data_IF_351141641999
#
_entry.id   IF_351141641999
#
_cell.length_a   1.000
_cell.length_b   1.000
_cell.length_c   1.000
_cell.angle_alpha   90.00
_cell.angle_beta   90.00
_cell.angle_gamma   90.00
#
_symmetry.space_group_name_H-M   'P 1'
#
loop_
_entity.id
_entity.type
_entity.pdbx_description
1 polymer ?
#
# COMPACT_ATOMS: atom_id res chain seq x y z
N UNK A 1 20.89 10.21 -1.44
CA UNK A 1 19.21 8.99 -0.65
C UNK A 1 18.16 8.86 -1.15
N UNK A 2 17.68 10.12 -1.70
CA UNK A 2 16.57 9.46 -2.22
C UNK A 2 16.54 8.97 -3.76
N UNK A 3 17.01 9.46 -4.81
CA UNK A 3 17.73 9.38 -6.01
C UNK A 3 18.23 8.06 -5.82
N UNK A 4 19.08 7.53 -5.41
CA UNK A 4 19.47 5.80 -5.04
C UNK A 4 18.35 4.91 -4.50
N UNK A 5 17.46 5.32 -3.85
CA UNK A 5 16.47 4.51 -3.20
C UNK A 5 14.73 4.35 -4.33
N UNK A 6 14.55 5.69 -5.18
CA UNK A 6 13.85 5.58 -6.56
C UNK A 6 14.83 4.58 -7.24
N UNK A 7 15.83 5.00 -7.98
CA UNK A 7 16.74 3.66 -8.01
C UNK A 7 16.95 2.19 -8.25
N UNK A 8 16.89 2.26 -6.94
CA UNK A 8 16.74 0.86 -6.37
C UNK A 8 15.21 -0.05 -6.48
N UNK A 9 14.25 1.08 -6.04
CA UNK A 9 12.97 0.49 -5.80
C UNK A 9 12.36 0.14 -7.71
N UNK A 10 12.92 1.04 -8.62
CA UNK A 10 12.66 1.01 -9.85
C UNK A 10 13.51 -0.19 -10.68
N UNK A 11 14.21 -0.73 -10.05
CA UNK A 11 15.19 -1.73 -10.24
C UNK A 11 14.39 -3.07 -9.89
N UNK A 12 13.63 -2.71 -8.35
CA UNK A 12 12.96 -4.13 -8.12
C UNK A 12 12.09 -3.85 -8.89
N UNK A 13 11.38 -2.66 -9.37
CA UNK A 13 9.72 -3.04 -10.11
C UNK A 13 10.50 -3.66 -10.99
N UNK A 14 11.41 -3.52 -12.38
CA UNK A 14 12.16 -4.30 -13.10
C UNK A 14 12.89 -5.15 -13.04
N UNK A 15 12.92 -6.47 -11.74
CA UNK A 15 13.48 -7.23 -11.13
C UNK A 15 12.99 -7.50 -9.88
N UNK A 16 11.80 -7.95 -9.75
CA UNK A 16 10.76 -8.02 -8.42
C UNK A 16 11.33 -9.00 -7.39
N UNK A 17 11.21 -8.86 -6.21
CA UNK A 17 12.10 -9.34 -5.21
C UNK A 17 11.86 -10.60 -5.27
N UNK A 18 12.71 -11.66 -4.88
CA UNK A 18 13.17 -12.62 -5.39
C UNK A 18 11.99 -14.20 -4.76
N UNK A 19 11.54 -14.84 -6.17
CA UNK A 19 10.21 -15.98 -5.84
C UNK A 19 10.59 -16.86 -4.88
N UNK A 20 11.92 -16.83 -4.47
CA UNK A 20 11.50 -17.60 -2.55
C UNK A 20 10.71 -16.57 -2.10
N UNK A 21 11.75 -15.09 -1.73
CA UNK A 21 10.40 -14.66 -0.62
C UNK A 21 9.12 -14.70 -0.89
N UNK A 22 8.49 -14.50 -2.31
CA UNK A 22 7.26 -14.54 -2.34
C UNK A 22 6.50 -15.66 -2.12
N UNK A 23 7.23 -16.68 -2.47
CA UNK A 23 6.87 -18.14 -2.30
C UNK A 23 6.71 -18.34 -0.51
N UNK A 24 7.45 -17.81 0.06
CA UNK A 24 7.78 -17.69 1.49
C UNK A 24 5.93 -16.95 2.11
N UNK A 25 5.98 -15.84 1.89
CA UNK A 25 5.04 -14.74 2.35
C UNK A 25 3.69 -15.84 2.25
N UNK A 26 3.59 -16.42 0.83
CA UNK A 26 2.22 -17.01 0.30
C UNK A 26 1.78 -18.43 1.13
N UNK A 27 2.83 -19.12 1.56
CA UNK A 27 2.81 -20.53 2.06
C UNK A 27 2.63 -20.16 3.69
N UNK A 28 3.19 -18.85 4.29
CA UNK A 28 2.89 -18.62 5.57
C UNK A 28 0.71 -18.05 5.25
N UNK A 29 0.64 -17.49 4.51
CA UNK A 29 -0.76 -16.74 4.37
C UNK A 29 -1.56 -18.70 4.30
N UNK A 30 -1.17 -19.50 3.37
CA UNK A 30 -1.91 -20.59 3.18
C UNK A 30 -1.97 -21.36 4.13
N UNK A 31 -0.92 -21.47 5.20
CA UNK A 31 -1.14 -22.23 6.18
C UNK A 31 -1.59 -21.69 7.65
N UNK A 32 -1.85 -20.43 7.21
CA UNK A 32 -2.71 -19.40 8.32
C UNK A 32 -4.54 -19.44 7.80
N UNK A 33 -4.61 -19.72 6.27
CA UNK A 33 -5.73 -20.48 5.90
C UNK A 33 -6.18 -21.53 5.95
N UNK A 34 -5.35 -22.17 6.15
CA UNK A 34 -5.86 -23.85 6.72
C UNK A 34 -6.45 -23.73 8.27
N UNK A 35 -5.76 -22.79 9.01
CA UNK A 35 -6.36 -22.89 10.60
C UNK A 35 -7.75 -22.16 10.04
N UNK A 36 -8.20 -21.97 8.56
CA UNK A 36 -9.69 -20.87 9.09
C UNK A 36 -9.96 -19.43 8.90
N UNK A 37 -8.58 -18.71 9.05
CA UNK A 37 -8.59 -17.26 8.96
C UNK A 37 -8.93 -16.79 7.50
N UNK A 38 -9.59 -15.61 8.03
CA UNK A 38 -9.46 -14.30 6.89
C UNK A 38 -8.54 -13.61 6.94
N UNK A 39 -8.14 -12.80 6.00
CA UNK A 39 -7.47 -11.86 5.78
C UNK A 39 -7.80 -10.10 5.27
N UNK A 40 -7.42 -9.17 6.65
CA UNK A 40 -7.15 -7.85 6.21
C UNK A 40 -5.52 -7.98 5.63
N UNK A 41 -4.62 -7.04 4.75
CA UNK A 41 -3.76 -7.39 4.45
C UNK A 41 -3.45 -5.69 3.85
N UNK A 42 -2.16 -5.40 4.81
CA UNK A 42 -1.60 -3.72 4.82
C UNK A 42 -0.41 -3.56 4.75
N UNK A 43 -0.69 -3.16 3.30
CA UNK A 43 1.31 -3.22 2.48
C UNK A 43 1.86 -1.65 2.20
N UNK A 44 3.28 -1.71 2.54
CA UNK A 44 3.94 -0.29 2.42
C UNK A 44 4.26 -0.21 0.81
N UNK A 45 4.47 0.56 -0.06
CA UNK A 45 5.44 1.35 -0.69
C UNK A 45 6.06 -0.41 -1.59
N UNK A 46 7.13 -0.57 -1.22
CA UNK A 46 7.35 -2.09 -2.12
C UNK A 46 6.62 -3.27 -1.84
N UNK A 47 6.56 -3.44 -0.19
CA UNK A 47 5.71 -4.59 -0.21
C UNK A 47 4.14 -4.56 -0.55
N UNK A 48 3.49 -3.92 -1.38
CA UNK A 48 2.84 -3.59 -2.64
C UNK A 48 2.78 -4.66 -3.73
N UNK A 49 3.93 -5.14 -3.62
CA UNK A 49 4.71 -5.90 -5.12
C UNK A 49 4.07 -7.48 -3.90
N UNK A 50 4.65 -7.99 -2.90
CA UNK A 50 4.49 -8.95 -2.28
C UNK A 50 2.77 -9.13 -1.95
N UNK A 51 2.31 -7.84 -1.87
CA UNK A 51 0.57 -8.17 -1.26
C UNK A 51 -0.48 -8.97 -2.79
N UNK A 52 0.13 -8.46 -3.88
CA UNK A 52 -0.89 -8.75 -4.82
C UNK A 52 0.09 -10.25 -5.38
N UNK A 53 0.89 -10.70 -5.17
CA UNK A 53 1.03 -12.00 -5.67
C UNK A 53 0.28 -12.70 -4.82
N UNK A 54 0.80 -11.94 -3.13
CA UNK A 54 0.02 -13.28 -1.98
C UNK A 54 -1.44 -13.39 -2.21
N UNK A 55 -2.08 -12.11 -2.69
CA UNK A 55 -3.61 -12.08 -2.68
C UNK A 55 -4.04 -13.03 -3.39
N UNK A 56 -3.55 -13.12 -5.66
CA UNK A 56 -4.05 -13.53 -6.52
C UNK A 56 -3.51 -15.11 -6.06
N UNK A 57 -2.29 -15.58 -5.26
CA UNK A 57 -2.18 -16.69 -4.91
C UNK A 57 -3.18 -17.20 -3.88
N UNK A 58 -3.52 -16.72 -3.02
CA UNK A 58 -4.74 -17.06 -1.96
C UNK A 58 -5.66 -17.38 -2.29
N UNK A 59 -6.44 -16.49 -3.28
CA UNK A 59 -7.53 -16.88 -3.78
C UNK A 59 -7.45 -17.94 -4.82
N UNK A 60 -6.40 -18.71 -5.34
CA UNK A 60 -6.51 -19.60 -6.11
C UNK A 60 -6.13 -20.96 -5.38
N UNK A 61 -5.57 -20.45 -4.10
CA UNK A 61 -5.42 -22.28 -3.52
C UNK A 61 -6.44 -22.14 -2.86
N UNK A 62 -7.16 -20.95 -1.67
CA UNK A 62 -8.33 -21.17 -0.88
C UNK A 62 -9.28 -20.40 -1.51
N UNK A 63 -9.92 -20.53 -2.39
CA UNK A 63 -11.38 -19.65 -3.07
C UNK A 63 -12.35 -19.48 -1.86
N UNK A 64 -12.33 -20.27 -0.60
CA UNK A 64 -13.09 -19.70 -0.01
C UNK A 64 -12.74 -18.78 1.19
N UNK A 65 -11.35 -18.85 1.41
CA UNK A 65 -11.01 -17.52 2.54
C UNK A 65 -11.28 -16.35 2.03
N UNK A 66 -11.96 -15.27 2.76
CA UNK A 66 -12.25 -14.10 2.41
C UNK A 66 -10.73 -12.99 2.88
N UNK A 67 -10.50 -12.22 1.82
CA UNK A 67 -9.28 -11.66 2.00
C UNK A 67 -9.90 -9.74 1.13
N UNK A 68 -8.99 -8.73 2.10
CA UNK A 68 -9.34 -7.76 1.26
C UNK A 68 -7.64 -7.09 1.47
N UNK A 69 -7.40 -5.96 0.83
CA UNK A 69 -6.01 -5.22 1.35
C UNK A 69 -6.23 -4.09 1.18
N UNK A 70 -5.13 -3.49 1.24
CA UNK A 70 -5.19 -1.97 2.13
C UNK A 70 -3.22 -1.58 1.04
N UNK A 71 -3.53 -1.19 0.08
CA UNK A 71 -2.28 -0.41 -0.46
C UNK A 71 -1.99 0.80 0.61
N UNK A 72 -0.61 1.06 0.76
CA UNK A 72 -0.18 2.44 1.23
C UNK A 72 1.35 3.09 0.60
N UNK A 73 0.78 3.70 -0.18
CA UNK A 73 2.02 4.23 -0.79
C UNK A 73 2.51 3.08 -1.71
N UNK A 74 1.50 2.71 -2.72
CA UNK A 74 1.97 1.78 -3.68
C UNK A 74 2.94 1.89 -4.60
N UNK A 75 3.64 1.38 -4.91
CA UNK A 75 5.24 0.90 -5.64
C UNK A 75 4.58 0.09 -7.08
N UNK A 76 3.41 -0.11 -7.18
CA UNK A 76 2.74 -0.73 -8.00
C UNK A 76 1.95 0.05 -9.13
N UNK A 77 1.94 -0.73 -10.08
CA UNK A 77 0.67 -0.33 -11.40
C UNK A 77 -0.76 -1.02 -10.82
N UNK A 78 -0.52 -1.80 -10.37
CA UNK A 78 -2.03 -2.57 -9.96
C UNK A 78 -2.49 -2.64 -8.39
N UNK A 79 -3.25 -2.66 -7.94
CA UNK A 79 -4.07 -2.92 -6.75
C UNK A 79 -4.89 -3.92 -6.73
N UNK A 80 -5.48 -4.69 -5.58
CA UNK A 80 -5.87 -5.30 -5.44
C UNK A 80 -6.94 -5.30 -4.13
N UNK A 81 -7.38 -3.88 -3.84
CA UNK A 81 -7.86 -3.46 -3.14
C UNK A 81 -7.89 -1.51 -3.12
N UNK A 82 -8.32 -1.15 -2.01
CA UNK A 82 -8.57 0.83 -1.80
C UNK A 82 -6.97 0.70 -1.55
N UNK A 83 -6.63 1.77 -1.82
CA UNK A 83 -5.14 2.38 -1.85
C UNK A 83 -5.01 3.73 -0.69
N UNK A 84 -4.17 4.03 -0.28
CA UNK A 84 -3.71 5.41 -0.35
C UNK A 84 -2.06 6.07 -0.91
N UNK A 85 -1.99 7.08 -1.40
CA UNK A 85 -1.45 7.84 -2.04
C UNK A 85 -1.06 9.24 -1.66
N UNK A 86 0.27 9.44 -1.16
CA UNK A 86 0.15 11.31 -0.71
C UNK A 86 0.70 11.81 -2.21
N UNK A 87 0.49 13.21 -2.14
CA UNK A 87 0.72 14.26 -2.83
C UNK A 87 2.29 14.72 -2.77
N UNK A 88 2.66 14.13 -1.32
CA UNK A 88 4.02 14.78 -1.16
C UNK A 88 5.30 13.69 -1.50
N UNK A 89 4.37 12.38 -1.84
CA UNK A 89 5.44 11.28 -1.60
C UNK A 89 6.49 11.12 -2.83
N UNK A 90 7.26 11.29 -2.19
CA UNK A 90 9.14 11.72 -3.01
C UNK A 90 9.49 10.66 -3.86
N UNK A 91 9.38 9.44 -3.23
CA UNK A 91 9.51 8.37 -3.78
C UNK A 91 8.93 7.47 -4.66
N UNK A 92 7.18 7.72 -5.12
CA UNK A 92 5.97 7.32 -5.41
C UNK A 92 6.01 8.03 -6.85
N UNK A 93 6.60 9.53 -6.58
CA UNK A 93 6.33 10.39 -7.27
C UNK A 93 7.46 10.13 -8.39
N UNK A 94 8.54 9.97 -7.94
CA UNK A 94 10.35 9.75 -8.30
C UNK A 94 9.86 8.49 -9.73
N UNK A 95 9.10 7.33 -9.04
CA UNK A 95 8.23 6.32 -9.86
C UNK A 95 7.74 6.82 -11.11
N UNK A 96 6.92 7.90 -10.96
CA UNK A 96 6.38 8.42 -12.30
C UNK A 96 7.16 8.54 -13.32
N UNK A 97 7.90 9.10 -13.15
CA UNK A 97 9.26 9.61 -14.40
C UNK A 97 9.93 8.32 -14.89
N UNK A 98 9.46 7.18 -14.71
CA UNK A 98 9.59 5.76 -15.57
C UNK A 98 8.69 5.27 -16.14
N UNK A 99 7.26 5.84 -15.65
CA UNK A 99 6.40 5.88 -16.76
C UNK A 99 5.00 5.83 -16.02
N UNK A 100 3.83 6.83 -16.43
CA UNK A 100 2.70 7.16 -15.84
C UNK A 100 1.71 6.44 -15.25
N UNK A 101 2.07 5.24 -15.66
CA UNK A 101 0.79 4.22 -15.33
C UNK A 101 1.38 3.35 -14.15
N UNK A 102 3.00 3.27 -13.79
CA UNK A 102 4.12 2.85 -13.07
C UNK A 102 2.44 2.76 -11.60
N UNK A 103 2.26 3.77 -10.99
CA UNK A 103 2.01 3.84 -9.78
C UNK A 103 0.55 4.60 -9.80
N UNK A 104 -0.13 4.27 -8.30
CA UNK A 104 -1.90 4.52 -8.45
C UNK A 104 -2.11 6.33 -8.55
N UNK A 105 -3.14 6.90 -8.36
CA UNK A 105 -3.19 7.57 -7.98
C UNK A 105 -3.06 8.95 -6.95
N UNK A 106 -2.80 9.73 -6.95
CA UNK A 106 -2.81 10.38 -5.47
C UNK A 106 -4.05 10.80 -5.11
N UNK A 107 -4.42 10.69 -3.70
CA UNK A 107 -5.86 10.06 -2.99
C UNK A 107 -5.88 10.51 -1.77
N UNK A 108 -4.84 11.81 -1.31
CA UNK A 108 -4.29 12.14 -0.08
C UNK A 108 -3.48 13.76 -0.27
N UNK A 109 -3.45 14.95 0.00
CA UNK A 109 -3.41 16.01 0.04
C UNK A 109 -2.74 16.63 1.04
N UNK A 110 -1.40 16.57 1.87
CA UNK A 110 -0.88 16.87 2.75
C UNK A 110 -0.25 18.19 2.68
N UNK A 111 -0.30 18.93 3.89
CA UNK A 111 0.97 20.15 4.04
C UNK A 111 2.45 19.42 4.41
N UNK A 112 3.23 20.78 3.63
CA UNK A 112 4.69 20.06 3.94
C UNK A 112 5.37 19.38 5.37
N UNK A 113 5.52 18.45 5.63
CA UNK A 113 6.10 17.92 6.57
C UNK A 113 7.41 17.98 6.61
N UNK A 114 8.27 18.66 7.88
CA UNK A 114 10.19 18.50 7.95
C UNK A 114 10.57 17.35 8.52
N UNK A 115 9.50 16.68 9.45
CA UNK A 115 9.56 15.72 10.12
C UNK A 115 9.83 14.18 8.89
N UNK A 116 9.14 14.26 8.08
CA UNK A 116 9.45 13.25 6.69
C UNK A 116 9.01 14.24 5.47
N UNK A 117 10.67 14.84 5.49
CA UNK A 117 10.69 15.21 4.47
C UNK A 117 10.45 15.11 2.74
N UNK A 118 10.93 13.22 3.14
CA UNK A 118 10.42 12.55 1.77
C UNK A 118 8.96 12.39 1.81
N UNK A 119 7.78 12.23 2.44
CA UNK A 119 6.59 11.75 2.52
C UNK A 119 6.30 10.23 2.46
N UNK A 120 6.93 9.69 2.17
CA UNK A 120 6.78 8.28 2.44
C UNK A 120 6.69 7.61 3.27
N UNK A 121 7.19 7.42 4.56
CA UNK A 121 7.53 6.97 5.68
C UNK A 121 6.18 6.41 6.05
N UNK A 122 6.34 4.94 6.31
CA UNK A 122 4.19 4.48 6.97
C UNK A 122 3.93 5.57 8.10
N UNK A 123 4.81 5.57 9.31
CA UNK A 123 4.51 6.56 10.40
C UNK A 123 4.56 7.92 10.72
N UNK A 124 5.89 8.51 9.70
CA UNK A 124 5.92 9.73 9.83
C UNK A 124 4.56 10.43 8.75
N UNK A 125 4.22 10.14 7.55
CA UNK A 125 3.50 10.58 6.66
C UNK A 125 2.38 9.51 6.89
N UNK A 126 2.11 8.33 6.43
CA UNK A 126 1.04 7.71 6.58
C UNK A 126 -0.08 7.20 7.82
N UNK A 127 0.68 7.48 8.99
CA UNK A 127 0.09 7.02 10.25
C UNK A 127 -0.17 7.98 10.99
N UNK A 128 0.33 9.12 10.27
CA UNK A 128 0.87 10.57 11.02
C UNK A 128 -0.96 10.83 11.73
N UNK A 129 -1.28 10.88 13.02
CA UNK A 129 -2.54 11.19 13.57
C UNK A 129 -2.27 12.94 13.56
N UNK A 130 -1.34 13.59 13.52
CA UNK A 130 -1.20 15.46 14.10
C UNK A 130 -1.14 16.45 12.96
N UNK A 131 -1.03 15.58 11.60
CA UNK A 131 -0.97 16.03 10.24
C UNK A 131 -1.90 16.23 10.04
N UNK A 132 -2.77 17.52 9.65
CA UNK A 132 -4.18 17.98 8.70
C UNK A 132 -3.87 17.24 7.22
N UNK A 133 -4.92 16.29 6.69
CA UNK A 133 -5.25 16.25 5.36
C UNK A 133 -6.26 15.96 4.76
N UNK A 134 -6.79 16.45 3.38
CA UNK A 134 -7.53 16.11 2.73
C UNK A 134 -7.79 15.17 2.03
N UNK A 135 -8.84 14.35 1.79
CA UNK A 135 -9.51 13.20 0.21
C UNK A 135 -9.64 14.07 -1.14
N UNK A 136 -9.65 15.31 -0.98
CA UNK A 136 -10.09 15.81 -2.41
C UNK A 136 -8.68 17.12 -2.57
N UNK A 137 -8.70 16.96 -3.92
CA UNK A 137 -7.64 18.46 -4.20
C UNK A 137 -7.41 19.40 -4.31
N UNK A 138 -7.04 20.49 -3.78
CA UNK A 138 -7.22 22.10 -2.78
C UNK A 138 -8.37 21.97 -2.27
N UNK A 139 -9.05 20.72 -1.30
CA UNK A 139 -9.88 20.66 -0.41
C UNK A 139 -9.53 21.39 0.68
N UNK A 140 -10.29 22.01 1.51
CA UNK A 140 -9.99 22.00 3.23
C UNK A 140 -9.92 20.44 3.96
N UNK A 141 -8.80 21.11 4.81
CA UNK A 141 -8.23 19.61 5.14
C UNK A 141 -9.65 18.41 6.53
N UNK A 142 -9.91 17.37 5.90
CA UNK A 142 -11.43 16.63 6.26
C UNK A 142 -10.75 15.33 7.00
N UNK A 143 -9.88 14.56 6.94
CA UNK A 143 -8.99 13.58 7.43
C UNK A 143 -7.39 13.84 8.41
N UNK A 144 -6.96 13.08 8.85
CA UNK A 144 -5.74 12.67 9.14
C UNK A 144 -5.17 11.37 8.14
N UNK A 145 -3.58 11.56 7.62
CA UNK A 145 -3.33 10.17 7.32
C UNK A 145 -3.84 9.18 7.67
N UNK A 146 -3.53 9.59 9.58
CA UNK A 146 -4.06 7.96 10.23
C UNK A 146 -5.63 7.52 10.36
N UNK A 147 -6.32 8.72 10.17
CA UNK A 147 -7.46 8.61 10.13
C UNK A 147 -7.88 8.19 9.08
N UNK A 148 -7.03 8.43 7.99
CA UNK A 148 -7.71 7.89 6.32
C UNK A 148 -7.48 6.36 6.21
N UNK A 149 -6.09 6.18 6.92
CA UNK A 149 -5.27 4.68 6.53
C UNK A 149 -6.63 4.06 7.47
N UNK A 150 -6.94 3.66 8.98
CA UNK A 150 -7.87 3.64 9.53
C UNK A 150 -9.23 3.27 9.07
N UNK A 151 -10.29 4.60 8.23
CA UNK A 151 -11.23 4.18 7.76
C UNK A 151 -10.62 3.17 6.36
N UNK A 152 -9.61 3.06 5.26
CA UNK A 152 -9.51 2.03 4.22
C UNK A 152 -9.57 0.66 5.71
N UNK A 153 -8.42 0.39 6.21
CA UNK A 153 -8.55 -0.64 7.18
C UNK A 153 -10.40 -1.26 7.52
N UNK A 154 -10.96 0.09 8.23
CA UNK A 154 -12.07 -0.68 8.60
C UNK A 154 -12.79 -0.97 7.07
N UNK A 155 -12.87 -0.36 6.19
CA UNK A 155 -13.72 -1.10 5.04
C UNK A 155 -13.32 -2.18 4.14
N UNK A 156 -11.95 -2.39 4.65
CA UNK A 156 -11.66 -4.25 4.50
C UNK A 156 -11.41 -5.18 4.91
N UNK A 157 -12.07 -4.67 6.39
CA UNK A 157 -12.12 -5.46 7.46
C UNK A 157 -13.81 -6.03 7.57
N UNK A 158 -14.89 -4.97 6.67
CA UNK A 158 -16.28 -5.25 6.72
C UNK A 158 -16.45 -6.46 5.28
N UNK A 159 -15.01 -6.52 4.59
CA UNK A 159 -15.57 -7.06 3.29
C UNK A 159 -15.06 -8.71 3.60
N UNK A 160 -14.72 -8.93 4.95
CA UNK A 160 -14.33 -10.13 5.51
C UNK A 160 -15.29 -10.52 6.33
N UNK A 161 -15.38 -9.41 7.17
CA UNK A 161 -16.71 -9.71 8.04
C UNK A 161 -18.01 -10.08 7.66
N UNK A 162 -18.45 -9.50 6.58
CA UNK A 162 -19.68 -9.83 5.73
C UNK A 162 -19.68 -11.31 5.08
N UNK A 163 -20.24 -12.06 5.51
CA UNK A 163 -20.60 -13.44 4.52
C UNK A 163 -21.87 -13.06 3.49
#
# INVERSE_FOLDING_TARGET
MLAGFVKGLASLLSNPPTAVDMADHLSRLQAIADEGSDFVLVAHSQGNLFVNLAYDGLKKSHPATLQAVVHVAPASPTVRGMHVLSDLDAVINGLRNFGSWTVQAINLWLPFNKADASGHTLVGTYLNGQTPASTTPNGPPDTTPRAHVKGLIINALNQVLAP
#
